data_IF_009309057023
#
_entry.id   IF_009309057023
#
_cell.length_a   1.000
_cell.length_b   1.000
_cell.length_c   1.000
_cell.angle_alpha   90.00
_cell.angle_beta   90.00
_cell.angle_gamma   90.00
#
_symmetry.space_group_name_H-M   'P 1'
#
loop_
_entity.id
_entity.type
_entity.pdbx_description
1 polymer ?
#
# COMPACT_ATOMS: atom_id res chain seq x y z
N UNK A 1 7.82 -7.63 19.62
CA UNK A 1 8.06 -7.64 18.40
C UNK A 1 7.33 -7.00 17.55
N UNK A 2 7.09 -6.14 16.88
CA UNK A 2 5.74 -5.39 16.03
C UNK A 2 5.60 -6.45 14.27
N UNK A 3 4.81 -6.54 14.57
CA UNK A 3 4.00 -7.88 13.61
C UNK A 3 3.99 -7.33 12.29
N UNK A 4 4.80 -6.63 11.48
CA UNK A 4 4.46 -6.15 10.29
C UNK A 4 4.14 -6.90 9.29
N UNK A 5 2.90 -7.83 9.65
CA UNK A 5 2.57 -8.54 8.42
C UNK A 5 2.48 -8.17 6.67
N UNK A 6 3.88 -8.25 6.00
CA UNK A 6 3.84 -7.57 4.83
C UNK A 6 2.55 -7.13 4.05
N UNK A 7 2.01 -6.23 3.57
CA UNK A 7 0.49 -6.06 3.05
C UNK A 7 0.57 -7.31 2.11
N UNK A 8 1.43 -7.77 1.52
CA UNK A 8 1.80 -8.65 0.27
C UNK A 8 0.74 -10.08 0.95
N UNK A 9 0.98 -10.52 1.84
CA UNK A 9 0.39 -11.82 2.65
C UNK A 9 -1.17 -11.72 2.36
N UNK A 10 -1.84 -10.67 2.57
CA UNK A 10 -3.28 -10.77 2.26
C UNK A 10 -3.78 -10.38 0.51
N UNK A 11 -3.01 -9.69 0.58
CA UNK A 11 -4.00 -9.33 -0.92
C UNK A 11 -2.73 -10.11 -2.29
N UNK A 12 -1.95 -10.38 -2.02
CA UNK A 12 -1.22 -10.81 -2.98
C UNK A 12 -0.38 -10.04 -4.03
N UNK A 13 0.63 -9.53 -3.64
CA UNK A 13 1.56 -8.40 -3.99
C UNK A 13 0.76 -7.07 -4.42
N UNK A 14 -0.78 -7.29 -5.18
CA UNK A 14 -1.12 -6.33 -5.90
C UNK A 14 -2.19 -5.93 -5.46
N UNK A 15 -2.10 -4.25 -4.85
CA UNK A 15 -2.85 -3.87 -4.27
C UNK A 15 -2.66 -2.10 -4.30
N UNK A 16 -3.40 -1.55 -4.74
CA UNK A 16 -3.17 0.16 -5.38
C UNK A 16 -2.83 0.95 -3.57
N UNK A 17 -2.45 1.92 -3.85
CA UNK A 17 -2.24 2.90 -2.72
C UNK A 17 -3.78 3.75 -1.96
N UNK A 18 -4.65 3.69 -2.62
CA UNK A 18 -6.07 4.05 -2.09
C UNK A 18 -6.47 2.86 -1.40
N UNK A 19 -6.40 1.75 -1.58
CA UNK A 19 -6.87 0.79 -0.77
C UNK A 19 -6.66 0.47 0.48
N UNK A 20 -5.02 0.64 0.02
CA UNK A 20 -3.75 0.46 1.25
C UNK A 20 -4.12 1.54 2.26
N UNK A 21 -4.54 3.02 1.99
CA UNK A 21 -5.20 3.97 2.97
C UNK A 21 -6.48 3.73 3.28
N UNK A 22 -7.37 3.20 2.37
CA UNK A 22 -8.67 2.42 3.32
C UNK A 22 -8.49 1.71 4.11
N UNK A 23 -8.19 0.38 3.94
CA UNK A 23 -7.86 -0.45 4.56
C UNK A 23 -6.69 -0.30 6.24
N UNK A 24 -6.00 -0.08 5.75
CA UNK A 24 -5.17 0.62 7.29
C UNK A 24 -5.22 2.21 7.75
N UNK A 25 -6.28 2.77 7.05
CA UNK A 25 -6.60 4.10 7.91
C UNK A 25 -5.53 4.99 7.72
N UNK A 26 -5.01 5.03 6.74
CA UNK A 26 -3.49 5.87 6.98
C UNK A 26 -3.65 6.87 5.46
N UNK A 27 -2.88 7.46 5.28
CA UNK A 27 -2.43 9.27 4.27
C UNK A 27 -1.04 9.10 3.39
N UNK A 28 -1.38 7.82 2.88
CA UNK A 28 -0.40 7.43 2.04
C UNK A 28 -0.22 8.40 0.73
N UNK A 29 0.45 8.95 0.24
CA UNK A 29 0.47 10.04 -1.14
C UNK A 29 1.52 9.48 -1.76
N UNK A 30 1.74 9.63 -2.96
CA UNK A 30 2.42 9.33 -4.17
C UNK A 30 3.71 9.39 -3.94
N UNK A 31 4.22 9.64 -3.11
CA UNK A 31 5.85 9.83 -2.45
C UNK A 31 6.46 8.94 -1.81
N UNK A 32 5.05 8.42 -0.44
CA UNK A 32 5.22 7.64 0.06
C UNK A 32 5.18 6.06 -0.37
N UNK A 33 5.13 5.86 -1.38
CA UNK A 33 5.01 4.85 -2.09
C UNK A 33 5.93 4.22 -3.10
N UNK A 34 6.12 3.10 -3.63
CA UNK A 34 6.80 2.59 -4.39
C UNK A 34 5.92 1.65 -5.77
N UNK A 35 6.29 2.18 -6.74
CA UNK A 35 5.52 1.82 -7.71
C UNK A 35 6.06 1.02 -8.57
N UNK A 36 5.05 -0.30 -8.95
CA UNK A 36 5.56 -0.87 -10.44
C UNK A 36 4.58 -0.79 -11.99
N UNK A 37 4.06 -1.94 -12.09
CA UNK A 37 3.14 -1.78 -13.68
C UNK A 37 2.11 -1.55 -13.24
N UNK A 38 1.32 -1.12 -14.13
CA UNK A 38 -0.42 -0.63 -14.05
C UNK A 38 -1.07 -2.15 -13.88
N UNK A 39 -1.64 -2.50 -13.18
CA UNK A 39 -3.16 -3.21 -12.88
C UNK A 39 -4.10 -3.23 -12.36
N UNK A 40 -5.16 -4.05 -12.48
CA UNK A 40 -6.15 -3.67 -11.86
C UNK A 40 -6.00 -4.09 -10.60
N UNK A 41 -6.46 -3.52 -9.77
CA UNK A 41 -6.77 -3.49 -8.32
C UNK A 41 -7.71 -4.52 -7.86
N UNK A 42 -7.22 -5.72 -7.43
CA UNK A 42 -8.76 -6.80 -6.37
C UNK A 42 -9.51 -5.91 -5.70
N UNK A 43 -9.10 -5.09 -4.90
CA UNK A 43 -10.33 -4.65 -4.26
C UNK A 43 -11.05 -3.37 -4.53
N UNK A 44 -10.75 -2.27 -5.81
CA UNK A 44 -11.51 -1.63 -6.07
C UNK A 44 -12.14 -1.54 -7.57
N UNK A 45 -11.32 -2.82 -8.27
CA UNK A 45 -11.86 -3.43 -9.62
C UNK A 45 -10.95 -2.39 -10.72
N UNK A 46 -10.47 -0.88 -10.40
CA UNK A 46 -9.98 0.18 -11.05
C UNK A 46 -8.33 -0.65 -11.57
N UNK A 47 -8.39 0.46 -12.51
CA UNK A 47 -6.48 0.59 -13.37
C UNK A 47 -5.92 1.16 -11.98
N UNK A 48 -5.05 0.97 -11.77
CA UNK A 48 -4.05 1.86 -10.97
C UNK A 48 -2.55 1.31 -11.11
N UNK A 49 -1.53 1.93 -10.67
CA UNK A 49 0.00 1.32 -10.02
C UNK A 49 -0.63 0.42 -9.06
N UNK A 50 0.42 -0.37 -9.21
CA UNK A 50 0.51 -1.60 -8.12
C UNK A 50 1.39 -0.87 -6.77
N UNK A 51 1.10 -0.96 -6.12
CA UNK A 51 2.60 -0.44 -4.87
C UNK A 51 3.56 -1.68 -4.29
N UNK A 52 4.12 -1.22 -5.21
CA UNK A 52 5.50 -2.57 -4.15
C UNK A 52 6.16 -2.34 -3.10
N UNK A 53 6.26 -1.36 -2.59
CA UNK A 53 7.23 -1.00 -1.69
C UNK A 53 6.67 0.67 -0.84
N UNK A 54 7.08 0.44 0.07
CA UNK A 54 6.88 2.41 1.09
C UNK A 54 9.05 2.47 0.96
N UNK A 55 8.97 4.19 0.76
CA UNK A 55 9.65 5.22 1.15
C UNK A 55 9.75 4.92 2.42
N UNK A 56 11.11 5.21 3.45
CA UNK A 56 10.87 5.66 4.63
C UNK A 56 10.21 6.47 5.59
N UNK A 57 9.60 6.96 4.82
CA UNK A 57 8.38 8.31 5.36
C UNK A 57 6.44 7.29 5.11
N UNK A 58 6.65 6.72 4.15
CA UNK A 58 5.64 5.88 3.76
C UNK A 58 5.45 4.71 5.03
N UNK A 59 6.88 3.86 5.21
CA UNK A 59 6.74 2.99 6.38
C UNK A 59 6.65 3.48 7.38
N UNK A 60 7.21 4.68 7.79
CA UNK A 60 6.55 5.25 8.94
C UNK A 60 5.42 5.94 9.16
N UNK A 61 4.36 6.76 8.04
CA UNK A 61 2.68 6.40 8.34
C UNK A 61 1.85 5.16 8.40
N UNK A 62 2.75 3.66 8.08
CA UNK A 62 1.81 2.65 7.57
C UNK A 62 2.30 2.23 9.50
N UNK A 63 3.70 2.63 10.32
CA UNK A 63 3.86 2.38 11.20
C UNK A 63 3.05 2.68 12.84
N UNK A 64 2.74 4.17 12.39
CA UNK A 64 2.12 5.51 13.43
C UNK A 64 0.48 5.51 12.70
N UNK A 65 0.06 5.14 11.63
CA UNK A 65 -0.79 5.10 11.47
C UNK A 65 -1.69 6.46 10.91
N UNK A 66 -0.97 7.33 10.99
CA UNK A 66 -0.83 8.87 10.59
C UNK A 66 -1.41 9.47 8.92
#
# INVERSE_FOLDING_TARGET
MINAKPIHDRFGDYICRRCINREYNVNLTPPDCQYGYDYICPCCREKHHIVTGFTPRGLLKMLFRR
#
